data_IF_450482833695
#
_entry.id   IF_450482833695
#
_cell.length_a   1.000
_cell.length_b   1.000
_cell.length_c   1.000
_cell.angle_alpha   90.00
_cell.angle_beta   90.00
_cell.angle_gamma   90.00
#
_symmetry.space_group_name_H-M   'P 1'
#
loop_
_entity.id
_entity.type
_entity.pdbx_description
1 polymer ?
#
# COMPACT_ATOMS: atom_id res chain seq x y z
N UNK A 1 -52.67 6.26 -12.11
CA UNK A 1 -52.49 4.95 -11.35
C UNK A 1 -51.22 5.40 -10.70
N UNK A 2 -50.78 5.01 -9.25
CA UNK A 2 -50.05 4.37 -8.64
C UNK A 2 -49.20 3.28 -8.40
N UNK A 3 -48.31 2.99 -9.47
CA UNK A 3 -47.42 1.61 -8.74
C UNK A 3 -46.97 1.83 -7.60
N UNK A 4 -47.77 1.03 -7.05
CA UNK A 4 -46.74 0.94 -5.65
C UNK A 4 -45.99 0.30 -5.91
N UNK A 5 -44.56 0.30 -5.04
CA UNK A 5 -43.04 -0.16 -4.55
C UNK A 5 -43.25 -1.68 -4.09
N UNK A 6 -43.47 -3.07 -4.33
CA UNK A 6 -44.01 -3.81 -3.05
C UNK A 6 -42.65 -3.82 -1.90
N UNK A 7 -42.78 -3.89 -1.00
CA UNK A 7 -41.89 -3.44 0.14
C UNK A 7 -40.79 -4.63 -0.08
N UNK A 8 -40.80 -5.99 -0.40
CA UNK A 8 -39.68 -6.53 -0.43
C UNK A 8 -38.96 -6.55 -1.77
N UNK A 9 -39.49 -5.54 -2.68
CA UNK A 9 -38.04 -5.11 -3.17
C UNK A 9 -37.36 -4.09 -2.78
N UNK A 10 -38.14 -2.85 -1.93
CA UNK A 10 -37.91 -2.04 -1.50
C UNK A 10 -36.30 -2.30 -0.11
N UNK A 11 -36.82 -3.40 -0.10
CA UNK A 11 -35.98 -4.23 1.59
C UNK A 11 -34.56 -4.40 0.69
N UNK A 12 -34.83 -5.25 -0.48
CA UNK A 12 -33.80 -5.97 -0.92
C UNK A 12 -32.75 -4.84 -1.99
N UNK A 13 -33.20 -3.94 -2.18
CA UNK A 13 -32.71 -2.79 -2.70
C UNK A 13 -32.11 -1.99 -1.56
N UNK A 14 -32.68 -2.15 -0.35
CA UNK A 14 -31.37 -1.35 0.39
C UNK A 14 -30.49 -2.34 0.67
N UNK A 15 -31.02 -3.44 1.02
CA UNK A 15 -29.55 -4.39 1.13
C UNK A 15 -28.45 -4.41 0.66
N UNK A 16 -28.52 -4.21 -0.53
CA UNK A 16 -27.59 -4.44 -1.93
C UNK A 16 -27.10 -3.12 -1.82
N UNK A 17 -27.86 -1.94 -1.20
CA UNK A 17 -26.97 -1.27 -1.46
C UNK A 17 -26.28 -0.55 0.04
N UNK A 18 -26.40 -1.66 1.11
CA UNK A 18 -25.20 -1.33 2.00
C UNK A 18 -24.55 -2.15 2.16
N UNK A 19 -24.80 -3.35 1.40
CA UNK A 19 -23.39 -4.38 0.98
C UNK A 19 -22.74 -3.34 0.00
N UNK A 20 -22.71 -3.02 -1.11
CA UNK A 20 -22.18 -2.11 -2.29
C UNK A 20 -21.43 -0.99 -1.56
N UNK A 21 -22.17 -0.18 -0.54
CA UNK A 21 -21.19 1.12 0.45
C UNK A 21 -20.07 0.12 1.32
N UNK A 22 -20.37 -0.80 2.06
CA UNK A 22 -19.60 -1.22 2.62
C UNK A 22 -17.67 -2.18 1.76
N UNK A 23 -18.36 -2.44 1.14
CA UNK A 23 -17.36 -2.97 0.11
C UNK A 23 -16.42 -1.94 -0.40
N UNK A 24 -16.95 -1.08 -0.49
CA UNK A 24 -16.59 0.11 -1.31
C UNK A 24 -15.78 1.32 -0.37
N UNK A 25 -16.36 1.25 1.03
CA UNK A 25 -15.48 2.20 2.30
C UNK A 25 -14.04 0.93 2.42
N UNK A 26 -14.00 0.01 2.35
CA UNK A 26 -13.16 -1.33 3.08
C UNK A 26 -11.86 -1.21 1.61
N UNK A 27 -11.95 -0.70 0.43
CA UNK A 27 -11.33 -0.38 -0.48
C UNK A 27 -10.56 0.43 -0.84
N UNK A 28 -11.31 1.49 0.30
CA UNK A 28 -10.42 2.62 0.13
C UNK A 28 -9.14 3.16 1.40
N UNK A 29 -9.38 2.10 2.38
CA UNK A 29 -8.15 2.53 2.97
C UNK A 29 -6.82 2.32 3.18
N UNK A 30 -6.32 2.18 1.58
CA UNK A 30 -5.08 1.90 1.24
C UNK A 30 -4.66 3.63 0.41
N UNK A 31 -3.72 4.28 0.48
CA UNK A 31 -3.31 5.49 -0.19
C UNK A 31 -3.05 5.36 -1.23
N UNK A 32 -3.38 6.11 -2.01
CA UNK A 32 -3.36 6.41 -4.02
C UNK A 32 -1.84 5.67 -3.98
N UNK A 33 -1.31 5.20 -4.83
CA UNK A 33 0.02 5.20 -5.62
C UNK A 33 0.38 6.33 -6.53
N UNK A 34 1.28 7.14 -6.32
CA UNK A 34 1.73 7.90 -6.88
C UNK A 34 3.50 7.75 -7.75
N UNK A 35 3.78 8.93 -8.38
CA UNK A 35 4.86 8.72 -9.09
C UNK A 35 6.36 9.50 -8.65
N UNK A 36 7.11 9.16 -8.27
CA UNK A 36 8.36 10.45 -7.99
C UNK A 36 8.79 11.05 -9.49
N UNK A 37 9.82 11.78 -8.72
CA UNK A 37 10.73 12.46 -9.98
C UNK A 37 11.93 11.51 -11.01
N UNK A 38 11.41 10.09 -10.36
CA UNK A 38 12.45 9.30 -10.60
C UNK A 38 11.98 8.04 -11.29
N UNK A 39 10.36 7.91 -11.37
CA UNK A 39 9.78 7.47 -11.63
C UNK A 39 9.49 5.97 -10.92
N UNK A 40 9.49 5.77 -9.70
CA UNK A 40 9.34 5.03 -8.74
C UNK A 40 7.79 4.87 -8.02
N UNK A 41 6.74 4.33 -8.39
CA UNK A 41 5.26 4.19 -7.39
C UNK A 41 5.98 4.40 -5.91
N UNK A 42 5.34 5.13 -5.36
CA UNK A 42 5.40 5.35 -3.98
C UNK A 42 4.04 5.19 -3.29
N UNK A 43 4.02 4.57 -2.52
CA UNK A 43 2.33 4.63 -1.62
C UNK A 43 2.91 4.48 0.11
N UNK A 44 1.68 5.55 0.72
CA UNK A 44 2.23 5.40 1.50
C UNK A 44 0.93 4.80 2.41
N UNK A 45 1.01 3.58 3.07
CA UNK A 45 0.35 2.42 4.01
C UNK A 45 -0.09 2.42 5.34
N UNK A 46 -1.07 2.05 6.04
CA UNK A 46 -1.18 2.08 7.65
C UNK A 46 0.67 1.02 7.74
N UNK A 47 1.53 0.97 9.16
CA UNK A 47 1.92 -0.52 9.27
C UNK A 47 1.12 -1.69 9.44
N UNK A 48 2.09 -2.24 9.18
CA UNK A 48 1.73 -3.95 8.81
C UNK A 48 1.31 -4.23 7.79
N UNK A 49 0.58 -3.26 6.59
CA UNK A 49 0.16 -3.52 5.09
C UNK A 49 1.94 -3.36 4.49
N UNK A 50 1.13 -3.56 2.82
CA UNK A 50 2.26 -3.90 1.98
C UNK A 50 1.75 -2.94 1.36
N UNK A 51 2.59 -2.21 0.01
CA UNK A 51 1.93 -1.23 -0.93
C UNK A 51 1.86 -2.54 -2.25
N UNK A 52 0.87 -1.57 -3.16
CA UNK A 52 -0.03 -2.51 -3.96
C UNK A 52 0.83 -2.85 -4.83
N UNK A 53 2.00 -2.17 -5.27
CA UNK A 53 3.11 -2.29 -6.23
C UNK A 53 4.22 -3.92 -5.95
N UNK A 54 3.80 -4.24 -4.58
CA UNK A 54 4.91 -5.33 -4.46
C UNK A 54 3.96 -6.32 -4.06
N UNK A 55 2.53 -6.76 -4.46
CA UNK A 55 1.71 -7.97 -4.56
C UNK A 55 2.11 -9.15 -3.86
N UNK A 56 1.73 -10.03 -3.89
CA UNK A 56 1.68 -11.46 -2.82
C UNK A 56 2.73 -12.36 -2.94
N UNK A 57 3.63 -12.07 -4.06
CA UNK A 57 4.71 -12.76 -4.51
C UNK A 57 6.06 -12.72 -3.26
N UNK A 58 7.25 -12.85 -4.11
CA UNK A 58 8.65 -12.98 -3.53
C UNK A 58 8.85 -11.88 -3.19
N UNK A 59 8.26 -10.64 -4.46
CA UNK A 59 8.14 -9.03 -3.75
C UNK A 59 7.92 -9.39 -2.82
N UNK A 60 6.81 -9.07 -2.66
CA UNK A 60 5.63 -8.59 -1.33
C UNK A 60 6.66 -9.58 0.19
N UNK A 61 7.15 -10.50 0.11
CA UNK A 61 8.16 -10.77 0.95
C UNK A 61 8.81 -10.22 1.48
N UNK A 62 9.83 -9.98 0.42
CA UNK A 62 11.01 -8.99 0.29
C UNK A 62 10.25 -7.52 1.26
N UNK A 63 9.39 -7.00 0.78
CA UNK A 63 8.76 -5.44 1.15
C UNK A 63 8.51 -5.71 3.06
N UNK A 64 8.00 -7.06 2.92
CA UNK A 64 7.72 -7.39 4.42
C UNK A 64 8.81 -7.83 5.63
N UNK A 65 9.82 -8.29 4.57
CA UNK A 65 11.51 -8.29 5.38
C UNK A 65 11.81 -7.00 5.84
N UNK A 66 11.63 -5.49 4.93
CA UNK A 66 12.44 -4.46 4.96
C UNK A 66 11.61 -3.70 5.97
N UNK A 67 10.60 -4.09 6.40
CA UNK A 67 9.46 -3.87 8.02
C UNK A 67 9.84 -4.67 9.11
N UNK A 68 9.87 -5.71 9.12
CA UNK A 68 9.64 -6.68 9.98
C UNK A 68 11.72 -7.19 10.69
N UNK A 69 12.56 -7.03 9.20
CA UNK A 69 13.62 -7.34 9.83
C UNK A 69 14.35 -6.38 9.15
N UNK A 70 14.01 -5.04 9.20
CA UNK A 70 14.93 -3.70 8.44
C UNK A 70 16.50 -3.60 9.63
N UNK A 71 16.77 -3.56 10.51
CA UNK A 71 17.99 -3.54 11.28
C UNK A 71 18.68 -4.53 10.06
N UNK A 72 18.39 -5.86 9.78
CA UNK A 72 19.28 -6.71 9.03
C UNK A 72 19.71 -6.17 7.56
N UNK A 73 18.66 -5.08 6.84
CA UNK A 73 19.49 -4.25 5.48
C UNK A 73 19.64 -3.13 6.34
N UNK A 74 19.60 -2.35 7.17
CA UNK A 74 20.40 -1.52 7.24
C UNK A 74 22.10 -1.90 7.98
N UNK A 75 22.64 -2.64 7.59
CA UNK A 75 23.87 -3.82 7.59
C UNK A 75 24.33 -3.93 5.97
N UNK A 76 23.29 -4.28 5.55
CA UNK A 76 23.49 -3.91 3.77
C UNK A 76 23.90 -3.03 3.21
N UNK A 77 24.99 -2.82 2.50
CA UNK A 77 25.61 -1.87 1.72
C UNK A 77 24.58 -1.49 0.46
N UNK A 78 24.40 0.05 0.38
CA UNK A 78 23.78 0.17 -1.02
C UNK A 78 24.72 0.49 -2.02
N UNK A 79 24.56 -0.50 -3.03
CA UNK A 79 25.42 -0.68 -4.10
C UNK A 79 24.98 0.25 -5.40
N UNK A 80 23.77 1.05 -5.40
CA UNK A 80 23.16 1.60 -6.47
C UNK A 80 24.11 2.63 -6.84
N UNK A 81 24.75 3.43 -6.07
CA UNK A 81 25.48 4.94 -6.08
C UNK A 81 24.09 6.02 -5.03
N UNK A 82 23.67 5.61 -4.83
CA UNK A 82 22.81 6.93 -3.97
C UNK A 82 22.68 7.21 -2.37
N UNK A 83 24.25 7.15 -2.18
CA UNK A 83 24.44 7.36 -0.54
C UNK A 83 24.54 8.75 -0.70
N UNK A 84 25.12 9.53 -1.88
CA UNK A 84 24.96 10.92 -1.88
C UNK A 84 23.70 11.54 -0.99
N UNK A 85 22.82 11.16 -1.28
CA UNK A 85 21.33 11.83 -1.44
C UNK A 85 21.04 10.83 -0.29
N UNK A 86 21.43 10.31 0.90
CA UNK A 86 21.10 9.81 2.26
C UNK A 86 20.66 8.28 1.91
N UNK A 87 20.38 7.91 0.68
CA UNK A 87 20.51 6.14 0.78
C UNK A 87 21.48 5.38 1.16
N UNK A 88 22.16 5.53 2.72
CA UNK A 88 22.98 4.47 3.62
C UNK A 88 23.14 3.48 3.44
N UNK A 89 21.92 2.40 3.56
CA UNK A 89 21.60 1.35 3.26
C UNK A 89 20.67 0.08 2.33
N UNK A 90 20.76 -0.88 2.06
CA UNK A 90 19.59 -1.47 0.91
C UNK A 90 18.33 -1.14 1.72
N UNK A 91 18.40 -0.58 2.62
CA UNK A 91 16.96 -0.53 3.47
C UNK A 91 16.15 0.61 2.80
N UNK A 92 17.05 1.61 2.20
CA UNK A 92 16.54 2.72 1.30
C UNK A 92 15.96 2.20 0.03
N UNK A 93 16.12 0.99 -0.43
CA UNK A 93 15.42 0.36 -1.64
C UNK A 93 14.46 0.38 -2.02
N UNK A 94 13.85 -0.05 -0.55
CA UNK A 94 12.09 -0.45 -0.22
C UNK A 94 11.48 0.81 0.49
N UNK A 95 12.32 1.70 1.61
CA UNK A 95 11.40 2.57 2.66
C UNK A 95 11.77 3.84 2.25
N UNK A 96 10.96 4.27 2.17
CA UNK A 96 11.24 5.82 2.01
C UNK A 96 10.86 7.22 3.61
N UNK A 97 10.14 6.92 4.02
CA UNK A 97 10.27 7.49 5.24
C UNK A 97 8.98 6.35 6.01
N UNK A 98 9.16 6.51 7.61
CA UNK A 98 8.10 6.09 8.47
C UNK A 98 7.69 6.79 9.82
N UNK A 99 6.36 6.56 9.90
CA UNK A 99 6.16 7.07 11.24
C UNK A 99 5.82 5.75 12.20
N UNK A 100 4.98 6.41 13.48
CA UNK A 100 4.34 5.05 14.41
C UNK A 100 3.47 4.57 13.38
N UNK A 101 2.24 5.43 13.02
CA UNK A 101 1.41 4.92 11.74
C UNK A 101 1.36 4.42 10.75
N UNK A 102 2.50 5.03 9.68
CA UNK A 102 2.30 4.64 8.46
C UNK A 102 3.68 4.33 8.21
N UNK A 103 3.99 3.72 6.77
CA UNK A 103 5.21 3.45 6.11
C UNK A 103 5.01 4.16 4.40
N UNK A 104 6.01 4.67 4.04
CA UNK A 104 5.99 5.21 3.03
C UNK A 104 7.00 4.52 1.94
N UNK A 105 6.23 2.84 0.74
CA UNK A 105 7.15 2.42 0.76
C UNK A 105 7.52 3.08 -1.25
N UNK A 106 8.80 2.27 -1.79
CA UNK A 106 8.51 2.65 -3.12
C UNK A 106 9.04 1.63 -3.83
N UNK A 107 8.58 1.72 -4.98
CA UNK A 107 9.29 0.67 -6.05
C UNK A 107 10.32 0.29 -6.43
N UNK A 108 11.45 1.36 -6.11
CA UNK A 108 12.75 1.25 -5.94
C UNK A 108 13.55 -0.29 -6.43
N UNK A 109 13.03 -1.27 -5.05
CA UNK A 109 13.72 -2.52 -5.11
C UNK A 109 12.97 -3.70 -5.89
N UNK A 110 11.80 -3.32 -6.70
CA UNK A 110 11.31 -4.00 -7.60
C UNK A 110 11.36 -3.52 -9.04
N UNK A 111 11.92 -2.38 -9.45
CA UNK A 111 12.10 -1.78 -11.02
C UNK A 111 13.89 -2.42 -10.93
#
# INVERSE_FOLDING_TARGET
MRRGVRPALAVTAAVASLLLLGVQWSARGQGAVTKDEVGDEVQIVPRGRLPIFAGETDTGALYRFATTRGEVLRHMPCTCGCAAIGHTSNRSCYIKAESDTSVTYTSHAAT
#
